data_IF_558319173271
#
_entry.id   IF_558319173271
#
_cell.length_a   1.000
_cell.length_b   1.000
_cell.length_c   1.000
_cell.angle_alpha   90.00
_cell.angle_beta   90.00
_cell.angle_gamma   90.00
#
_symmetry.space_group_name_H-M   'P 1'
#
loop_
_entity.id
_entity.type
_entity.pdbx_description
1 polymer ?
#
# COMPACT_ATOMS: atom_id res chain seq x y z
N UNK A 1 -22.50 22.65 47.16
CA UNK A 1 -22.36 23.30 46.24
C UNK A 1 -21.17 22.93 45.13
N UNK A 2 -20.88 21.59 44.50
CA UNK A 2 -19.71 21.56 43.96
C UNK A 2 -19.70 21.92 42.19
N UNK A 3 -18.95 22.50 42.21
CA UNK A 3 -19.11 23.33 40.76
C UNK A 3 -18.05 21.97 40.13
N UNK A 4 -18.86 21.40 39.09
CA UNK A 4 -17.76 20.21 38.40
C UNK A 4 -17.48 20.91 37.08
N UNK A 5 -16.10 21.40 36.93
CA UNK A 5 -15.33 21.95 35.75
C UNK A 5 -15.32 20.86 34.83
N UNK A 6 -15.83 20.88 34.10
CA UNK A 6 -15.98 19.83 32.46
C UNK A 6 -14.44 20.30 31.88
N UNK A 7 -13.47 19.67 32.17
CA UNK A 7 -12.30 19.50 31.24
C UNK A 7 -12.62 19.46 29.68
N UNK A 8 -12.52 20.51 29.34
CA UNK A 8 -12.62 20.49 27.51
C UNK A 8 -11.40 20.14 27.60
N UNK A 9 -10.93 19.18 26.69
CA UNK A 9 -9.91 18.68 26.39
C UNK A 9 -9.91 20.06 25.36
N UNK A 10 -8.39 20.11 24.95
CA UNK A 10 -7.89 21.43 23.74
C UNK A 10 -8.34 20.51 22.68
N UNK A 11 -8.96 21.28 21.80
CA UNK A 11 -9.14 20.88 20.11
C UNK A 11 -7.66 21.31 19.60
N UNK A 12 -7.54 20.13 18.86
CA UNK A 12 -6.29 20.60 18.37
C UNK A 12 -6.38 21.52 17.38
N UNK A 13 -5.66 22.50 17.58
CA UNK A 13 -6.26 23.37 16.00
C UNK A 13 -5.88 22.96 14.60
N UNK A 14 -5.01 21.81 14.74
CA UNK A 14 -4.24 20.97 13.51
C UNK A 14 -4.45 19.26 13.62
N UNK A 15 -5.15 19.15 12.39
CA UNK A 15 -5.04 17.44 12.89
C UNK A 15 -3.36 17.21 12.90
N UNK A 16 -3.48 15.97 13.52
CA UNK A 16 -2.44 14.91 13.47
C UNK A 16 -2.04 14.67 11.72
N UNK A 17 -0.69 14.80 11.43
CA UNK A 17 -0.28 14.34 10.00
C UNK A 17 -0.76 12.59 9.85
N UNK A 18 -1.15 12.19 9.05
CA UNK A 18 -1.52 10.72 8.52
C UNK A 18 -0.98 10.60 7.18
N UNK A 19 -0.10 10.15 6.96
CA UNK A 19 0.32 9.17 5.63
C UNK A 19 0.27 7.56 5.12
N UNK A 20 -0.77 7.35 4.05
CA UNK A 20 -1.13 5.85 3.99
C UNK A 20 -0.72 5.47 2.96
N UNK A 21 -0.82 4.09 2.50
CA UNK A 21 0.27 3.47 1.52
C UNK A 21 -0.68 1.98 1.59
N UNK A 22 -1.58 2.07 0.44
CA UNK A 22 -2.03 1.01 -0.58
C UNK A 22 -1.84 0.50 -1.16
N UNK A 23 -1.81 -0.68 -1.38
CA UNK A 23 -0.85 -1.61 -2.63
C UNK A 23 -2.64 -2.03 -3.14
N UNK A 24 -3.21 -2.23 -5.05
CA UNK A 24 -4.11 -2.77 -5.34
C UNK A 24 -3.62 -3.57 -6.43
N UNK A 25 -3.99 -4.90 -6.74
CA UNK A 25 -3.16 -5.78 -7.38
C UNK A 25 -3.19 -5.49 -8.72
N UNK A 26 -2.31 -4.92 -9.75
CA UNK A 26 -2.78 -4.44 -11.07
C UNK A 26 -2.38 -5.51 -12.71
N UNK A 27 -2.21 -6.67 -12.21
CA UNK A 27 -1.31 -7.19 -13.17
C UNK A 27 0.08 -8.69 -12.90
N UNK A 28 0.23 -9.07 -13.63
CA UNK A 28 1.29 -10.07 -13.63
C UNK A 28 2.28 -10.65 -15.00
N UNK A 29 3.35 -10.95 -14.76
CA UNK A 29 4.02 -11.15 -16.11
C UNK A 29 4.71 -12.82 -15.08
N UNK A 30 5.77 -13.59 -15.80
CA UNK A 30 6.44 -14.58 -15.26
C UNK A 30 7.47 -14.26 -14.45
N UNK A 31 8.20 -13.06 -14.31
CA UNK A 31 9.17 -12.68 -13.36
C UNK A 31 8.30 -11.39 -12.47
N UNK A 32 7.28 -10.63 -12.68
CA UNK A 32 7.17 -9.37 -12.47
C UNK A 32 5.50 -9.17 -11.68
N UNK A 33 5.22 -9.14 -10.41
CA UNK A 33 4.22 -9.10 -10.02
C UNK A 33 4.26 -7.07 -9.87
N UNK A 34 2.56 -6.87 -10.72
CA UNK A 34 2.52 -5.25 -10.73
C UNK A 34 1.29 -4.81 -9.79
N UNK A 35 1.72 -4.05 -9.20
CA UNK A 35 0.47 -3.47 -8.47
C UNK A 35 0.30 -1.95 -8.55
N UNK A 36 -0.80 -1.13 -8.44
CA UNK A 36 -0.72 0.18 -7.96
C UNK A 36 -0.95 0.39 -6.50
N UNK A 37 -0.26 1.00 -5.99
CA UNK A 37 0.43 1.88 -5.23
C UNK A 37 -0.36 3.38 -4.94
N UNK A 38 -0.70 3.55 -4.19
CA UNK A 38 -1.48 5.01 -3.71
C UNK A 38 -1.07 5.03 -2.83
N UNK A 39 -0.61 6.32 -2.20
CA UNK A 39 -0.37 7.13 -1.09
C UNK A 39 -1.47 8.31 -0.99
N UNK A 40 -1.49 8.45 0.40
CA UNK A 40 -2.48 9.32 0.88
C UNK A 40 -2.28 9.84 1.89
N UNK A 41 -2.04 11.80 1.48
CA UNK A 41 -1.53 12.20 2.55
C UNK A 41 -2.50 13.89 2.98
N UNK A 42 -2.59 13.51 4.25
CA UNK A 42 -3.46 14.97 4.63
C UNK A 42 -3.02 16.33 4.79
N UNK A 43 -1.61 16.28 4.54
CA UNK A 43 -0.95 17.54 4.23
C UNK A 43 -0.72 18.29 5.96
N UNK A 44 -1.11 17.38 6.93
CA UNK A 44 -1.43 18.19 8.25
C UNK A 44 -2.62 19.52 8.51
N UNK A 45 -2.95 19.10 7.77
CA UNK A 45 -4.94 20.10 7.19
C UNK A 45 -5.77 18.76 7.46
N UNK A 46 -7.37 19.33 7.60
CA UNK A 46 -8.32 18.83 7.73
C UNK A 46 -9.35 19.10 6.27
N UNK A 47 -8.45 20.18 5.19
CA UNK A 47 -9.39 20.50 4.39
C UNK A 47 -8.61 20.24 2.92
N UNK A 48 -7.30 19.16 3.28
CA UNK A 48 -6.11 19.10 2.18
C UNK A 48 -5.93 17.98 2.55
N UNK A 49 -5.90 16.89 1.25
CA UNK A 49 -5.83 15.32 0.74
C UNK A 49 -4.62 15.55 -0.35
N UNK A 50 -3.76 14.74 -0.49
CA UNK A 50 -2.89 14.67 -1.67
C UNK A 50 -2.91 12.97 -1.89
N UNK A 51 -3.03 12.64 -3.28
CA UNK A 51 -3.27 11.11 -3.64
C UNK A 51 -2.22 11.29 -4.55
N UNK A 52 -1.18 10.29 -4.57
CA UNK A 52 -0.15 9.88 -5.46
C UNK A 52 -0.42 8.25 -6.10
N UNK A 53 -0.62 7.70 -7.62
CA UNK A 53 -0.43 6.57 -7.37
C UNK A 53 0.59 6.25 -7.94
N UNK A 54 1.23 5.34 -7.58
CA UNK A 54 2.49 4.85 -8.91
C UNK A 54 1.72 3.10 -9.38
N UNK A 55 2.75 3.20 -10.29
CA UNK A 55 2.62 1.54 -10.93
C UNK A 55 4.13 0.91 -10.28
N UNK A 56 3.77 -0.13 -9.67
CA UNK A 56 5.12 -1.23 -9.00
C UNK A 56 5.42 -2.68 -9.45
N UNK A 57 6.23 -2.29 -10.25
CA UNK A 57 6.54 -4.00 -10.20
C UNK A 57 7.27 -4.04 -9.33
N UNK A 58 7.24 -5.60 -9.17
CA UNK A 58 7.96 -6.28 -8.08
C UNK A 58 8.63 -7.73 -8.31
N UNK A 59 9.77 -7.73 -8.63
CA UNK A 59 10.44 -9.39 -8.99
C UNK A 59 9.78 -9.94 -8.51
N UNK A 60 9.42 -11.17 -8.85
CA UNK A 60 8.77 -12.50 -7.98
C UNK A 60 9.96 -13.20 -7.26
N UNK A 61 11.22 -13.32 -7.44
CA UNK A 61 12.34 -14.01 -7.17
C UNK A 61 13.16 -13.29 -6.03
N UNK A 62 14.10 -11.63 -6.88
CA UNK A 62 14.59 -10.81 -6.06
C UNK A 62 13.91 -9.91 -4.80
N UNK A 63 12.79 -9.42 -5.17
CA UNK A 63 11.98 -8.90 -4.83
C UNK A 63 11.93 -7.50 -4.63
N UNK A 64 13.10 -7.27 -5.35
CA UNK A 64 13.15 -5.58 -6.05
C UNK A 64 12.03 -4.90 -6.66
N UNK A 65 11.90 -3.80 -6.57
CA UNK A 65 11.14 -2.75 -6.73
C UNK A 65 11.42 -1.68 -7.58
N UNK A 66 10.34 -1.98 -8.66
CA UNK A 66 10.59 -0.52 -9.84
C UNK A 66 9.27 0.16 -9.59
N UNK A 67 9.33 1.66 -10.23
CA UNK A 67 8.32 2.31 -9.88
C UNK A 67 7.90 3.23 -10.92
N UNK A 68 6.69 3.44 -11.40
CA UNK A 68 6.28 4.43 -12.18
C UNK A 68 5.45 5.37 -11.89
N UNK A 69 5.72 6.48 -12.54
CA UNK A 69 4.91 7.41 -11.64
C UNK A 69 2.66 7.59 -12.58
N UNK A 70 1.78 7.14 -11.84
CA UNK A 70 0.81 7.15 -13.20
C UNK A 70 -0.20 8.41 -13.07
N UNK A 71 -0.32 8.72 -11.58
CA UNK A 71 -1.24 9.98 -11.58
C UNK A 71 -0.74 10.64 -10.05
N UNK A 72 -1.17 12.10 -9.41
CA UNK A 72 -1.27 12.60 -8.63
C UNK A 72 -2.38 14.24 -9.08
N UNK A 73 -3.10 14.14 -7.67
CA UNK A 73 -4.37 14.34 -7.40
C UNK A 73 -4.06 15.10 -5.89
N UNK A 74 -4.16 16.58 -6.36
CA UNK A 74 -4.52 17.26 -4.24
C UNK A 74 -6.19 17.65 -5.06
N UNK A 75 -6.63 16.98 -3.48
CA UNK A 75 -8.05 17.37 -3.20
C UNK A 75 -7.63 18.73 -2.38
N UNK A 76 -8.30 20.07 -2.52
CA UNK A 76 -8.37 21.06 -1.35
C UNK A 76 -9.83 21.69 -1.35
N UNK A 77 -10.21 22.02 0.19
CA UNK A 77 -11.35 22.69 0.08
C UNK A 77 -11.73 24.51 -0.31
N UNK A 78 -12.05 24.70 -1.13
CA UNK A 78 -12.46 26.43 -1.60
C UNK A 78 -13.28 27.25 -0.57
N UNK A 79 -12.91 27.35 0.43
CA UNK A 79 -14.06 28.57 1.56
C UNK A 79 -14.55 29.22 0.72
N UNK A 80 -15.95 29.48 0.96
CA UNK A 80 -17.09 30.53 0.33
C UNK A 80 -16.93 31.29 1.73
N UNK A 81 -18.11 32.65 1.74
CA UNK A 81 -17.99 33.84 2.07
C UNK A 81 -18.96 33.70 3.39
N UNK A 82 -19.82 32.64 3.08
CA UNK A 82 -20.72 31.86 4.16
C UNK A 82 -20.55 30.23 4.23
N UNK A 83 -19.94 29.79 5.17
CA UNK A 83 -19.45 27.96 5.36
C UNK A 83 -20.70 27.21 4.85
N UNK A 84 -21.57 27.33 4.30
CA UNK A 84 -22.02 27.01 3.16
C UNK A 84 -22.33 26.31 1.98
N UNK A 85 -20.82 27.54 1.07
CA UNK A 85 -20.62 27.92 0.05
C UNK A 85 -19.52 27.05 -0.81
N UNK A 86 -19.05 26.19 0.72
CA UNK A 86 -17.52 25.66 0.69
C UNK A 86 -17.45 24.39 -0.46
N UNK A 87 -17.04 24.08 -1.42
CA UNK A 87 -16.74 23.37 -2.49
C UNK A 87 -15.44 22.39 -2.41
N UNK A 88 -15.43 21.41 -2.86
CA UNK A 88 -13.85 21.03 -2.57
C UNK A 88 -13.47 21.13 -4.52
N UNK A 89 -11.95 21.15 -4.56
CA UNK A 89 -11.50 21.38 -6.27
C UNK A 89 -10.61 20.22 -6.07
N UNK A 90 -10.45 20.12 -7.03
CA UNK A 90 -9.07 18.81 -7.22
C UNK A 90 -8.72 19.46 -8.24
N UNK A 91 -7.39 18.99 -8.04
CA UNK A 91 -6.18 19.62 -9.03
C UNK A 91 -5.08 18.53 -9.33
N UNK A 92 -4.69 18.56 -10.73
CA UNK A 92 -3.97 17.50 -10.85
C UNK A 92 -2.53 18.51 -11.25
N UNK A 93 -1.72 17.35 -10.96
CA UNK A 93 0.04 18.06 -10.83
C UNK A 93 0.30 18.39 -12.26
N UNK A 94 0.74 19.37 -13.00
CA UNK A 94 1.13 19.93 -14.33
C UNK A 94 2.13 19.74 -14.56
N UNK A 95 3.05 19.09 -15.32
CA UNK A 95 4.70 19.28 -15.97
C UNK A 95 5.36 18.00 -15.31
N UNK A 96 4.67 17.04 -14.68
CA UNK A 96 5.15 15.59 -14.63
C UNK A 96 4.83 15.02 -15.55
N UNK A 97 5.71 13.87 -16.13
CA UNK A 97 5.43 12.97 -17.37
C UNK A 97 4.82 11.67 -16.47
N UNK A 98 3.51 11.49 -16.33
CA UNK A 98 3.12 10.34 -15.78
C UNK A 98 3.09 8.72 -17.21
N UNK A 99 3.28 7.70 -17.00
CA UNK A 99 3.48 6.25 -17.43
C UNK A 99 1.45 6.05 -17.46
N UNK A 100 1.66 5.47 -18.75
CA UNK A 100 0.09 4.57 -18.66
C UNK A 100 0.79 3.35 -18.37
N UNK A 101 -0.19 2.87 -17.47
CA UNK A 101 0.10 1.70 -16.69
C UNK A 101 -0.02 0.39 -17.31
N UNK A 102 -0.73 0.34 -18.04
CA UNK A 102 -1.33 -0.53 -19.03
C UNK A 102 -0.03 -0.97 -20.08
N UNK A 103 0.64 0.27 -21.16
CA UNK A 103 1.47 0.39 -21.43
C UNK A 103 2.42 -0.40 -21.30
N UNK A 104 2.73 0.14 -19.99
CA UNK A 104 4.02 -0.64 -19.12
C UNK A 104 3.98 -2.47 -18.81
N UNK A 105 2.71 -2.56 -18.48
CA UNK A 105 2.20 -3.72 -17.94
C UNK A 105 2.16 -4.81 -19.19
N UNK A 106 2.05 -3.91 -20.72
CA UNK A 106 2.17 -4.64 -21.72
C UNK A 106 3.63 -5.31 -22.57
N UNK A 107 4.40 -3.67 -22.22
CA UNK A 107 5.89 -4.09 -22.27
C UNK A 107 6.70 -4.76 -21.92
N UNK A 108 6.69 -5.01 -20.09
CA UNK A 108 6.89 -6.19 -19.75
C UNK A 108 6.26 -7.58 -19.84
N UNK A 109 5.48 -7.91 -20.81
CA UNK A 109 4.74 -9.22 -21.13
C UNK A 109 4.15 -9.70 -20.02
N UNK A 110 3.39 -8.36 -18.62
CA UNK A 110 2.56 -8.72 -18.16
C UNK A 110 0.84 -8.99 -18.99
N UNK A 111 0.11 -9.26 -17.69
CA UNK A 111 -1.11 -9.57 -18.19
C UNK A 111 -1.99 -9.32 -16.80
N UNK A 112 -3.43 -8.24 -17.09
CA UNK A 112 -4.13 -7.98 -16.19
C UNK A 112 -4.43 -9.14 -15.35
N UNK A 113 -4.55 -8.50 -13.82
CA UNK A 113 -4.92 -8.81 -12.68
C UNK A 113 -5.99 -10.03 -12.81
N UNK A 114 -7.22 -9.42 -13.24
CA UNK A 114 -8.20 -10.15 -13.34
C UNK A 114 -8.49 -11.13 -14.45
N UNK A 115 -7.60 -11.11 -15.12
CA UNK A 115 -7.47 -12.55 -16.00
C UNK A 115 -6.61 -13.57 -16.15
N UNK A 116 -5.72 -13.22 -14.52
CA UNK A 116 -4.98 -14.25 -14.08
C UNK A 116 -5.57 -15.07 -12.35
N UNK A 117 -6.69 -14.11 -11.93
CA UNK A 117 -7.44 -14.52 -10.68
C UNK A 117 -8.11 -14.76 -11.23
N UNK A 118 -8.96 -14.80 -12.47
CA UNK A 118 -10.53 -15.75 -12.65
C UNK A 118 -10.01 -16.96 -12.67
N UNK A 119 -9.96 -17.66 -12.29
CA UNK A 119 -10.33 -18.87 -12.69
C UNK A 119 -10.43 -20.10 -11.33
N UNK A 120 -10.98 -21.20 -11.92
CA UNK A 120 -11.37 -22.04 -10.32
C UNK A 120 -10.58 -22.07 -9.30
N UNK A 121 -11.11 -21.38 -8.15
CA UNK A 121 -9.97 -21.57 -6.83
C UNK A 121 -9.71 -22.81 -6.46
N UNK A 122 -8.82 -23.20 -5.79
CA UNK A 122 -9.11 -24.52 -4.56
C UNK A 122 -10.16 -24.11 -3.84
N UNK A 123 -11.38 -25.37 -4.04
CA UNK A 123 -12.27 -25.10 -3.31
C UNK A 123 -12.19 -24.61 -1.53
N UNK A 124 -12.69 -23.50 -1.44
CA UNK A 124 -12.07 -22.64 0.23
C UNK A 124 -11.20 -22.10 0.38
N UNK A 125 -10.89 -21.13 0.81
CA UNK A 125 -10.10 -20.05 1.05
C UNK A 125 -8.55 -20.48 1.91
N UNK A 126 -7.21 -19.71 1.52
CA UNK A 126 -6.21 -20.75 2.14
C UNK A 126 -6.40 -20.77 3.81
N UNK A 127 -6.18 -21.61 4.66
CA UNK A 127 -5.95 -21.47 6.14
C UNK A 127 -4.22 -20.87 6.21
N UNK A 128 -4.25 -20.13 7.05
CA UNK A 128 -4.06 -19.26 7.38
C UNK A 128 -3.19 -19.86 9.00
N UNK A 129 -1.42 -19.73 8.52
CA UNK A 129 -1.72 -19.99 9.90
C UNK A 129 -0.10 -19.30 10.18
N UNK A 130 -0.41 -18.39 11.31
CA UNK A 130 0.88 -17.36 11.93
C UNK A 130 1.33 -17.73 13.09
N UNK A 131 3.15 -17.63 12.94
CA UNK A 131 3.68 -18.64 14.09
C UNK A 131 4.29 -17.11 14.92
N UNK A 132 5.52 -16.99 15.34
CA UNK A 132 6.58 -16.33 15.97
C UNK A 132 7.23 -15.87 14.72
N UNK A 133 7.64 -16.30 13.88
CA UNK A 133 8.67 -15.89 13.10
C UNK A 133 8.23 -16.06 11.67
N UNK A 134 6.93 -16.11 11.09
CA UNK A 134 6.13 -16.55 9.93
C UNK A 134 4.89 -16.38 9.42
N UNK A 135 4.24 -16.57 8.34
CA UNK A 135 3.00 -16.37 8.23
C UNK A 135 3.04 -17.70 6.73
N UNK A 136 2.34 -19.03 6.91
CA UNK A 136 1.84 -19.64 6.43
C UNK A 136 0.55 -19.60 5.93
N UNK A 137 0.82 -20.22 4.53
CA UNK A 137 -1.19 -19.97 3.78
C UNK A 137 -1.28 -21.92 2.99
N UNK A 138 -1.71 -22.57 3.31
CA UNK A 138 -1.74 -23.80 2.96
C UNK A 138 -3.57 -24.40 2.10
N UNK A 139 -3.63 -24.66 1.18
CA UNK A 139 -4.90 -25.12 0.26
C UNK A 139 -5.04 -26.21 0.52
N UNK A 140 -6.20 -26.91 1.14
CA UNK A 140 -6.03 -28.19 1.68
C UNK A 140 -4.95 -29.64 0.97
N UNK A 141 -5.43 -29.90 -0.20
CA UNK A 141 -4.78 -30.76 -1.31
C UNK A 141 -3.79 -30.09 -2.32
N UNK A 142 -3.49 -28.39 -1.98
CA UNK A 142 -2.87 -27.40 -3.18
C UNK A 142 -1.66 -27.12 -2.33
N UNK A 143 -0.86 -26.39 -3.51
CA UNK A 143 0.39 -25.39 -2.96
C UNK A 143 0.43 -25.26 -1.77
N UNK A 144 1.70 -25.02 -0.73
CA UNK A 144 1.98 -24.35 0.50
C UNK A 144 2.77 -22.88 0.26
N UNK A 145 2.43 -21.63 1.12
CA UNK A 145 3.49 -20.49 0.91
C UNK A 145 4.04 -20.50 1.87
N UNK A 146 4.98 -19.38 2.18
CA UNK A 146 5.72 -19.38 3.11
C UNK A 146 6.35 -17.68 3.18
N UNK A 147 5.73 -17.05 4.00
CA UNK A 147 6.49 -15.78 4.01
C UNK A 147 6.98 -15.46 5.51
N UNK A 148 8.82 -15.21 5.78
CA UNK A 148 9.52 -15.16 7.07
C UNK A 148 8.52 -13.50 7.06
N UNK A 149 7.91 -12.93 8.12
CA UNK A 149 7.65 -11.92 8.82
C UNK A 149 8.84 -10.88 8.76
N UNK A 150 10.19 -10.91 8.82
CA UNK A 150 11.35 -10.55 8.65
C UNK A 150 11.30 -9.65 7.13
N UNK A 151 11.23 -10.76 6.58
CA UNK A 151 10.68 -10.60 4.63
C UNK A 151 9.49 -9.86 4.76
N UNK A 152 8.40 -9.84 5.38
CA UNK A 152 7.48 -8.87 4.58
C UNK A 152 8.13 -7.65 5.88
N UNK A 153 8.17 -7.22 6.62
CA UNK A 153 8.22 -5.48 7.44
C UNK A 153 9.89 -5.08 6.69
N UNK A 154 10.78 -6.11 5.97
CA UNK A 154 11.52 -5.59 5.46
C UNK A 154 11.14 -4.68 3.48
N UNK A 155 10.10 -5.53 2.88
CA UNK A 155 8.97 -5.40 2.32
C UNK A 155 8.19 -3.94 2.32
N UNK A 156 8.00 -3.94 3.27
CA UNK A 156 7.44 -2.75 3.67
C UNK A 156 8.18 -1.58 4.27
N UNK A 157 9.36 -1.63 5.17
CA UNK A 157 10.23 -0.61 4.91
C UNK A 157 11.17 -0.24 3.83
N UNK A 158 11.60 -1.14 2.51
CA UNK A 158 11.93 -0.58 1.07
C UNK A 158 10.83 -0.01 0.79
N UNK A 159 9.00 -0.28 0.51
CA UNK A 159 8.47 0.38 -0.26
C UNK A 159 8.44 1.65 0.68
N UNK A 160 8.74 1.96 1.90
CA UNK A 160 8.32 4.05 2.62
C UNK A 160 9.50 3.99 2.10
N UNK A 161 10.68 3.85 1.91
CA UNK A 161 11.84 4.60 1.39
C UNK A 161 11.74 4.51 -0.23
N UNK A 162 11.02 4.30 -1.23
CA UNK A 162 11.13 4.07 -2.15
C UNK A 162 10.00 5.18 -2.50
N UNK A 163 9.14 5.29 -1.57
CA UNK A 163 8.65 6.33 -1.29
C UNK A 163 9.14 7.69 -1.47
N UNK A 164 9.52 7.59 -0.43
CA UNK A 164 10.42 8.90 0.36
C UNK A 164 11.50 9.71 -0.42
N UNK A 165 12.34 8.71 -2.01
CA UNK A 165 12.61 9.04 -3.12
C UNK A 165 11.90 9.60 -4.14
N UNK A 166 10.45 9.10 -4.45
CA UNK A 166 9.76 8.95 -5.48
C UNK A 166 8.26 10.21 -5.35
N UNK A 167 8.41 10.54 -4.26
CA UNK A 167 7.40 11.71 -4.14
C UNK A 167 7.56 13.19 -3.65
N UNK A 168 7.87 13.83 -4.10
CA UNK A 168 8.58 15.06 -3.90
C UNK A 168 7.73 15.94 -2.75
N UNK A 169 8.81 16.79 -2.33
CA UNK A 169 8.09 17.48 -0.78
C UNK A 169 7.51 18.28 -1.59
N UNK A 170 5.73 18.55 -0.50
CA UNK A 170 5.03 18.95 -0.76
C UNK A 170 4.87 20.61 0.20
N UNK A 171 4.27 21.37 0.25
CA UNK A 171 4.35 22.34 1.45
C UNK A 171 3.17 21.87 2.16
N UNK A 172 3.32 21.78 3.38
CA UNK A 172 2.31 21.16 4.44
C UNK A 172 2.54 22.28 5.82
N UNK A 173 1.56 21.88 6.47
CA UNK A 173 1.56 23.05 7.79
C UNK A 173 2.61 23.00 8.60
N UNK A 174 3.39 21.31 8.71
CA UNK A 174 4.09 21.15 9.66
C UNK A 174 5.48 21.36 9.11
N UNK A 175 6.43 20.78 10.25
CA UNK A 175 8.27 21.54 9.91
C UNK A 175 8.57 20.28 9.12
N UNK A 176 7.87 18.97 9.48
CA UNK A 176 8.40 17.97 8.80
C UNK A 176 8.21 17.62 7.23
N UNK A 177 9.41 17.31 6.33
CA UNK A 177 8.50 17.27 5.02
C UNK A 177 7.87 15.67 4.35
N UNK A 178 7.70 16.04 3.49
CA UNK A 178 6.58 14.33 2.74
C UNK A 178 7.99 13.11 2.97
N UNK A 179 9.16 13.95 2.24
CA UNK A 179 10.19 12.57 2.32
C UNK A 179 10.53 12.31 3.74
N UNK A 180 10.59 12.87 4.78
CA UNK A 180 11.10 13.13 5.99
C UNK A 180 9.81 12.02 6.57
N UNK A 181 8.90 12.35 6.64
CA UNK A 181 7.92 11.29 7.41
C UNK A 181 7.86 9.82 6.12
N UNK A 182 8.33 9.50 5.33
CA UNK A 182 8.36 8.50 4.66
C UNK A 182 9.66 7.70 5.35
N UNK A 183 10.56 8.26 5.59
CA UNK A 183 12.24 8.25 5.83
C UNK A 183 11.83 7.40 7.20
N UNK A 184 11.15 8.46 8.63
CA UNK A 184 11.03 7.90 9.92
C UNK A 184 10.42 7.18 10.21
N UNK A 185 9.57 6.43 9.03
CA UNK A 185 8.98 5.38 9.19
C UNK A 185 9.64 3.99 10.04
N UNK A 186 9.27 3.35 11.24
CA UNK A 186 9.28 2.27 11.53
C UNK A 186 8.34 1.34 12.01
N UNK A 187 8.39 0.04 11.62
CA UNK A 187 7.14 -0.93 11.67
C UNK A 187 8.30 -1.92 12.61
N UNK A 188 7.78 -2.69 13.50
CA UNK A 188 7.92 -4.11 14.33
C UNK A 188 6.70 -4.86 14.16
N UNK A 189 7.69 -6.15 13.86
CA UNK A 189 6.90 -7.28 13.71
C UNK A 189 5.20 -7.13 15.12
N UNK A 190 5.53 -7.06 15.44
CA UNK A 190 4.16 -6.73 16.74
C UNK A 190 3.18 -5.97 15.96
N UNK A 191 3.19 -4.74 15.37
CA UNK A 191 2.62 -3.30 14.43
C UNK A 191 1.99 -4.12 12.92
N UNK A 192 2.27 -5.22 12.94
CA UNK A 192 1.93 -5.84 11.53
C UNK A 192 1.11 -6.80 11.86
N UNK A 193 -0.25 -6.52 10.62
CA UNK A 193 -1.19 -7.82 10.21
C UNK A 193 -0.67 -8.32 9.31
N UNK A 194 -1.49 -9.71 8.91
CA UNK A 194 -0.85 -10.08 7.87
C UNK A 194 -2.26 -10.84 7.44
N UNK A 195 -3.26 -10.93 5.91
CA UNK A 195 -3.87 -11.53 5.62
C UNK A 195 -3.97 -11.81 4.17
N UNK A 196 -4.73 -13.26 4.10
CA UNK A 196 -4.69 -13.93 2.93
C UNK A 196 -5.26 -12.93 1.65
N UNK A 197 -4.91 -12.21 0.67
CA UNK A 197 -5.62 -11.45 -0.49
C UNK A 197 -5.97 -12.27 -1.00
N UNK A 198 -5.91 -11.34 -2.79
CA UNK A 198 -5.97 -12.17 -3.97
C UNK A 198 -4.90 -13.73 -4.25
N UNK A 199 -5.44 -14.20 -5.11
CA UNK A 199 -4.20 -15.32 -5.58
C UNK A 199 -4.59 -15.73 -7.19
N UNK A 200 -3.39 -15.77 -7.75
CA UNK A 200 -2.97 -15.76 -9.25
C UNK A 200 -3.18 -16.93 -9.14
N UNK A 201 -3.98 -17.86 -10.18
CA UNK A 201 -3.79 -19.66 -11.00
C UNK A 201 -3.87 -18.85 -12.14
N UNK A 202 -2.79 -19.83 -12.54
CA UNK A 202 -2.89 -20.15 -14.12
C UNK A 202 -4.07 -20.87 -14.86
N UNK A 203 -4.92 -19.91 -15.64
CA UNK A 203 -4.53 -20.64 -16.60
C UNK A 203 -3.84 -20.89 -17.98
N UNK A 204 -2.95 -19.70 -17.78
CA UNK A 204 -1.80 -18.93 -18.87
C UNK A 204 -0.61 -19.29 -18.73
N UNK A 205 -0.52 -20.24 -17.88
CA UNK A 205 1.27 -21.16 -17.36
C UNK A 205 2.34 -20.47 -16.75
N UNK A 206 1.43 -19.63 -15.67
CA UNK A 206 2.63 -18.54 -14.70
C UNK A 206 2.63 -19.78 -13.55
N UNK A 207 3.91 -19.62 -12.46
CA UNK A 207 3.87 -20.33 -11.68
C UNK A 207 2.44 -19.75 -10.59
N UNK A 208 1.96 -20.48 -9.49
CA UNK A 208 1.06 -20.17 -8.73
C UNK A 208 1.62 -18.63 -7.87
N UNK A 209 0.89 -17.70 -7.77
CA UNK A 209 1.57 -16.24 -6.70
C UNK A 209 0.28 -16.49 -5.69
N UNK A 210 0.47 -16.40 -4.86
CA UNK A 210 -0.07 -16.16 -3.33
C UNK A 210 0.23 -14.31 -3.10
N UNK A 211 -1.17 -13.70 -3.12
CA UNK A 211 -0.52 -12.41 -2.62
C UNK A 211 -1.22 -12.23 -0.88
N UNK A 212 -0.60 -11.97 0.00
CA UNK A 212 -0.24 -11.69 1.17
C UNK A 212 -0.45 -10.04 2.33
N UNK A 213 -1.27 -9.80 2.06
CA UNK A 213 -2.10 -8.53 2.59
C UNK A 213 -1.01 -8.32 4.20
N UNK A 214 -0.16 -7.34 3.81
CA UNK A 214 0.39 -7.11 4.96
C UNK A 214 0.63 -5.57 5.55
N UNK A 215 -0.52 -5.57 6.79
CA UNK A 215 -1.26 -4.10 7.42
C UNK A 215 0.09 -3.97 8.44
N UNK A 216 1.16 -2.69 8.02
CA UNK A 216 1.84 -2.30 9.01
C UNK A 216 1.11 -0.85 9.63
N UNK A 217 1.16 -0.64 11.25
CA UNK A 217 1.48 0.33 11.48
C UNK A 217 2.47 0.55 12.23
N UNK A 218 2.60 2.40 12.35
CA UNK A 218 3.75 2.97 13.23
C UNK A 218 3.37 2.79 14.87
N UNK A 219 4.46 2.81 15.96
CA UNK A 219 4.12 3.13 16.68
C UNK A 219 3.16 3.92 17.44
N UNK A 220 2.83 4.64 16.69
CA UNK A 220 1.42 6.00 17.19
C UNK A 220 0.70 5.46 16.14
N UNK A 221 0.26 4.45 15.63
CA UNK A 221 -1.10 4.03 14.97
C UNK A 221 -1.95 4.63 14.31
N UNK A 222 -0.77 5.91 14.06
CA UNK A 222 -1.37 6.95 12.80
C UNK A 222 -1.06 6.99 11.48
N UNK A 223 -0.01 6.35 10.85
CA UNK A 223 0.62 5.92 9.65
C UNK A 223 0.39 4.71 9.26
N UNK A 224 0.10 3.79 8.43
CA UNK A 224 -0.37 2.68 7.74
C UNK A 224 0.08 2.52 6.57
N UNK A 225 0.54 1.14 6.16
CA UNK A 225 0.79 0.82 4.92
C UNK A 225 0.56 -0.81 4.51
N UNK A 226 -0.49 -0.38 3.53
CA UNK A 226 -1.18 -1.56 3.31
C UNK A 226 -0.99 -2.49 2.17
N UNK A 227 0.25 -3.15 2.07
CA UNK A 227 0.86 -3.58 1.09
C UNK A 227 0.52 -5.07 0.44
N UNK A 228 0.81 -5.19 -0.73
CA UNK A 228 0.33 -7.18 -1.20
C UNK A 228 2.57 -7.17 -1.74
N UNK A 229 2.55 -8.37 -0.85
CA UNK A 229 3.44 -9.27 -1.23
C UNK A 229 3.11 -10.27 -1.61
N UNK A 230 3.63 -10.62 -2.97
CA UNK A 230 3.48 -11.77 -3.40
C UNK A 230 4.01 -12.89 -3.18
N UNK A 231 3.81 -14.31 -3.18
CA UNK A 231 4.27 -15.21 -2.35
C UNK A 231 4.31 -16.85 -3.36
N UNK A 232 5.65 -17.17 -3.60
CA UNK A 232 5.80 -17.62 -4.49
C UNK A 232 5.89 -19.58 -3.73
N UNK A 233 5.11 -20.56 -4.52
CA UNK A 233 5.05 -21.83 -3.58
C UNK A 233 6.01 -22.54 -3.41
N UNK A 234 6.13 -22.92 -1.97
CA UNK A 234 7.72 -23.37 -1.05
C UNK A 234 7.79 -24.78 -2.16
N UNK A 235 8.21 -25.18 -2.39
CA UNK A 235 8.87 -27.39 -2.40
C UNK A 235 8.59 -27.72 -1.82
N UNK A 236 7.31 -28.98 -1.71
CA UNK A 236 7.04 -30.01 -0.30
C UNK A 236 8.17 -30.74 0.41
N UNK A 237 8.84 -30.64 1.05
CA UNK A 237 9.72 -31.44 1.35
C UNK A 237 9.22 -32.60 1.57
N UNK A 238 9.63 -34.03 0.77
CA UNK A 238 9.01 -35.42 0.32
C UNK A 238 9.62 -35.93 2.02
#
# INVERSE_FOLDING_TARGET
MAAAAFFAAPANATPPTVISIEDQPFGLSDTEFFALRTTTDNLGSHFENRHETFLVATNLETREQVMWHVDSVQITTIFGDRGDDDRRAMMREDGMEFADPLAVLRERGGVPWRAVSSGEHWRGGPSVLETMGTVSLSYGKGPFFLLPKEAAIGFALNASNLMAVSVPDYSRLESISTREQFTLRRFVSAGCKYAPADFARSPLGFEPVQLVEVTCSDEEELDGNTLLVPVLPQAQAE
#
